data_IF_253774151130
#
_entry.id   IF_253774151130
#
_cell.length_a   1.000
_cell.length_b   1.000
_cell.length_c   1.000
_cell.angle_alpha   90.00
_cell.angle_beta   90.00
_cell.angle_gamma   90.00
#
_symmetry.space_group_name_H-M   'P 1'
#
loop_
_entity.id
_entity.type
_entity.pdbx_description
1 polymer ?
#
# COMPACT_ATOMS: atom_id res chain seq x y z
N UNK A 1 0.03 -12.65 -5.16
CA UNK A 1 1.36 -11.42 -5.65
C UNK A 1 1.83 -11.70 -4.02
N UNK A 2 2.99 -12.25 -4.00
CA UNK A 2 3.86 -12.41 -2.74
C UNK A 2 5.06 -10.89 -3.41
N UNK A 3 6.39 -10.87 -2.84
CA UNK A 3 7.45 -10.06 -3.07
C UNK A 3 8.26 -11.16 -3.98
N UNK A 4 8.35 -12.17 -3.97
CA UNK A 4 9.16 -13.07 -5.25
C UNK A 4 8.39 -12.76 -6.41
N UNK A 5 7.23 -13.12 -6.50
CA UNK A 5 6.36 -12.39 -8.02
C UNK A 5 6.70 -11.33 -7.92
N UNK A 6 6.48 -9.88 -7.14
CA UNK A 6 6.45 -8.74 -7.49
C UNK A 6 7.59 -8.29 -7.93
N UNK A 7 8.57 -9.01 -7.41
CA UNK A 7 10.06 -8.87 -8.21
C UNK A 7 10.22 -9.44 -9.40
N UNK A 8 9.79 -10.40 -9.59
CA UNK A 8 9.41 -10.67 -11.36
C UNK A 8 8.33 -9.69 -12.11
N UNK A 9 7.60 -9.21 -11.51
CA UNK A 9 6.82 -8.16 -12.19
C UNK A 9 7.65 -6.88 -12.37
N UNK A 10 8.41 -6.68 -11.62
CA UNK A 10 9.31 -5.74 -11.85
C UNK A 10 10.11 -5.49 -12.86
N UNK A 11 10.94 -7.10 -12.99
CA UNK A 11 11.73 -7.08 -14.17
C UNK A 11 11.08 -7.47 -15.17
N UNK A 12 10.15 -7.45 -15.72
CA UNK A 12 8.99 -7.72 -16.74
C UNK A 12 8.91 -6.29 -17.15
N UNK A 13 8.48 -5.41 -16.53
CA UNK A 13 8.00 -4.17 -16.86
C UNK A 13 9.20 -3.64 -16.98
N UNK A 14 10.37 -3.47 -16.67
CA UNK A 14 11.49 -2.48 -16.23
C UNK A 14 12.43 -3.11 -17.57
N UNK A 15 12.56 -4.14 -17.59
CA UNK A 15 13.64 -4.82 -18.37
C UNK A 15 14.41 -4.83 -17.43
N UNK A 16 14.53 -4.80 -16.11
CA UNK A 16 15.53 -4.65 -15.43
C UNK A 16 15.73 -6.55 -15.08
N UNK A 17 17.57 -6.67 -15.07
CA UNK A 17 17.41 -8.64 -14.01
C UNK A 17 17.13 -8.23 -13.17
N UNK A 18 16.95 -9.56 -12.42
CA UNK A 18 15.83 -9.98 -11.12
C UNK A 18 16.28 -9.15 -9.87
N UNK A 19 17.67 -9.46 -9.96
CA UNK A 19 18.59 -9.00 -8.62
C UNK A 19 18.46 -7.51 -8.96
N UNK A 20 18.45 -6.62 -10.02
CA UNK A 20 18.06 -5.00 -10.23
C UNK A 20 16.80 -5.13 -9.50
N UNK A 21 15.94 -5.61 -10.01
CA UNK A 21 14.41 -5.18 -9.55
C UNK A 21 14.65 -5.82 -8.04
N UNK A 22 15.07 -6.81 -7.65
CA UNK A 22 15.01 -6.70 -5.77
C UNK A 22 15.56 -5.69 -5.12
N UNK A 23 16.76 -5.04 -5.56
CA UNK A 23 17.49 -3.95 -5.24
C UNK A 23 16.41 -2.45 -5.08
N UNK A 24 15.51 -2.47 -6.12
CA UNK A 24 14.92 -1.50 -6.67
C UNK A 24 13.93 -1.36 -5.36
N UNK A 25 13.53 -2.97 -5.63
CA UNK A 25 12.07 -2.81 -4.33
C UNK A 25 12.20 -2.59 -2.71
N UNK A 26 13.44 -3.24 -2.20
CA UNK A 26 14.00 -3.00 -1.38
C UNK A 26 14.77 -1.47 -0.99
N UNK A 27 15.47 -0.55 -1.94
CA UNK A 27 15.49 0.64 -1.77
C UNK A 27 13.91 1.74 -1.27
N UNK A 28 12.78 0.90 -2.39
CA UNK A 28 11.82 1.60 -2.34
C UNK A 28 11.19 1.35 -0.88
N UNK A 29 11.36 0.49 -0.37
CA UNK A 29 10.35 0.17 0.60
C UNK A 29 11.59 0.64 2.10
N UNK A 30 12.64 1.22 2.08
CA UNK A 30 13.70 1.35 2.99
C UNK A 30 13.87 3.08 2.68
N UNK A 31 13.24 3.90 1.39
CA UNK A 31 12.85 5.26 1.59
C UNK A 31 11.95 5.10 2.34
N UNK A 32 10.34 4.80 1.94
CA UNK A 32 9.38 4.88 2.90
C UNK A 32 9.67 4.65 4.22
N UNK A 33 10.17 3.78 4.58
CA UNK A 33 10.20 3.52 5.90
C UNK A 33 11.09 4.69 6.53
N UNK A 34 12.20 5.18 6.10
CA UNK A 34 13.16 6.43 6.80
C UNK A 34 12.02 7.24 6.66
N UNK A 35 11.31 8.21 5.49
CA UNK A 35 10.26 9.08 5.83
C UNK A 35 9.38 8.87 6.55
N UNK A 36 9.08 7.42 6.95
CA UNK A 36 8.08 8.07 7.65
C UNK A 36 8.24 7.68 9.15
N UNK A 37 9.43 6.91 9.88
CA UNK A 37 10.21 7.17 11.21
C UNK A 37 10.74 8.88 11.34
N UNK A 38 10.91 9.93 10.00
CA UNK A 38 10.88 11.05 10.32
C UNK A 38 9.59 11.74 10.45
N UNK A 39 8.42 11.17 10.84
CA UNK A 39 7.34 11.63 10.71
C UNK A 39 6.81 12.97 9.40
N UNK A 40 7.79 11.90 8.25
CA UNK A 40 7.23 12.90 7.29
C UNK A 40 6.06 12.21 6.27
N UNK A 41 5.81 12.76 5.13
CA UNK A 41 4.36 12.61 4.42
C UNK A 41 4.94 12.42 3.16
N UNK A 42 4.81 10.80 2.51
CA UNK A 42 5.25 10.29 1.29
C UNK A 42 3.64 10.23 0.14
N UNK A 43 3.67 11.27 -0.82
CA UNK A 43 2.36 11.06 -1.99
C UNK A 43 3.03 10.02 -2.95
N UNK A 44 2.09 9.29 -3.52
CA UNK A 44 2.76 8.53 -4.86
C UNK A 44 1.17 8.98 -5.47
N UNK A 45 1.69 9.46 -6.68
CA UNK A 45 0.32 10.03 -7.40
C UNK A 45 -0.09 8.80 -7.87
N UNK A 46 -1.92 8.82 -8.26
CA UNK A 46 -2.44 7.88 -8.71
C UNK A 46 -2.64 6.98 -7.35
N UNK A 47 -1.47 6.41 -6.54
CA UNK A 47 -1.82 5.13 -5.56
C UNK A 47 -2.12 5.75 -4.50
N UNK A 48 -1.80 6.39 -3.65
CA UNK A 48 -1.88 6.90 -2.49
C UNK A 48 -1.36 7.85 -1.40
N UNK A 49 -1.55 7.83 -0.05
CA UNK A 49 -0.81 9.02 0.67
C UNK A 49 -0.04 7.91 2.04
N UNK A 50 1.33 7.94 2.15
CA UNK A 50 1.86 7.56 3.21
C UNK A 50 1.86 8.59 4.20
N UNK A 51 1.68 8.35 5.53
CA UNK A 51 1.42 9.58 6.74
C UNK A 51 1.38 8.81 7.94
N UNK A 52 2.22 9.46 9.06
CA UNK A 52 2.24 9.56 10.16
C UNK A 52 0.97 9.69 10.70
N UNK A 53 0.43 8.63 11.88
CA UNK A 53 -0.86 9.15 12.88
C UNK A 53 -0.39 9.28 14.02
N UNK A 54 -0.95 10.33 14.91
CA UNK A 54 -0.44 10.04 16.63
C UNK A 54 -2.03 9.24 16.56
N UNK A 55 -1.99 8.26 17.71
CA UNK A 55 -2.76 7.32 18.08
C UNK A 55 -3.46 7.92 19.84
N UNK A 56 -4.42 8.66 19.77
CA UNK A 56 -4.55 8.56 21.36
C UNK A 56 -4.62 7.23 22.80
N UNK A 57 -3.65 7.49 23.75
CA UNK A 57 -4.35 6.57 24.93
C UNK A 57 -5.84 6.21 25.00
N UNK A 58 -5.95 5.17 24.85
CA UNK A 58 -7.52 4.62 25.59
C UNK A 58 -7.64 2.91 25.89
N UNK A 59 -8.54 3.15 26.73
CA UNK A 59 -8.97 1.52 27.31
C UNK A 59 -9.12 0.41 26.73
N UNK A 60 -8.62 -0.48 26.40
CA UNK A 60 -9.06 -1.72 25.60
C UNK A 60 -9.41 -3.00 26.41
N UNK A 61 -9.32 -4.00 25.49
CA UNK A 61 -9.89 -5.16 26.12
C UNK A 61 -8.39 -6.49 26.24
N UNK A 62 -8.08 -6.93 26.77
CA UNK A 62 -7.46 -8.35 26.97
C UNK A 62 -8.42 -9.41 26.44
N UNK A 63 -8.32 -9.73 24.90
CA UNK A 63 -9.03 -10.87 23.96
C UNK A 63 -8.98 -12.41 24.78
N UNK A 64 -8.13 -12.44 25.56
CA UNK A 64 -8.25 -13.83 26.22
C UNK A 64 -8.51 -13.80 27.44
N UNK A 65 -8.44 -12.68 28.57
CA UNK A 65 -8.71 -12.85 29.77
C UNK A 65 -9.87 -11.68 30.09
N UNK A 66 -10.54 -10.89 28.95
CA UNK A 66 -11.43 -10.06 29.07
C UNK A 66 -11.06 -8.97 30.33
N UNK A 67 -10.24 -8.93 30.51
CA UNK A 67 -9.92 -7.59 31.35
C UNK A 67 -9.60 -6.21 30.75
N UNK A 68 -9.81 -5.09 31.32
CA UNK A 68 -9.34 -4.03 30.90
C UNK A 68 -8.25 -3.70 30.68
N UNK A 69 -7.46 -3.25 29.75
CA UNK A 69 -6.15 -2.40 29.85
C UNK A 69 -5.51 -1.81 28.78
N UNK A 70 -4.97 -0.47 29.37
CA UNK A 70 -4.71 0.23 28.93
C UNK A 70 -3.84 0.40 28.20
N UNK A 71 -4.07 0.99 26.86
CA UNK A 71 -3.49 0.98 25.62
C UNK A 71 -2.59 2.69 25.40
N UNK A 72 -1.09 2.71 25.56
CA UNK A 72 -0.34 4.06 25.60
C UNK A 72 -0.90 4.70 24.38
N UNK A 73 -0.78 6.13 24.14
CA UNK A 73 -0.76 6.68 23.08
C UNK A 73 0.68 6.53 21.96
N UNK A 74 0.43 5.87 20.87
CA UNK A 74 1.61 5.76 19.83
C UNK A 74 0.96 6.01 18.20
N UNK A 75 2.38 6.22 17.81
CA UNK A 75 2.71 6.59 16.26
C UNK A 75 1.93 5.66 16.16
N UNK A 76 1.50 5.53 14.47
CA UNK A 76 1.13 4.75 13.79
C UNK A 76 1.08 4.72 12.52
N UNK A 77 1.45 4.26 11.39
CA UNK A 77 1.22 4.17 9.86
C UNK A 77 0.37 4.30 9.48
N UNK A 78 -0.44 5.30 8.52
CA UNK A 78 -1.37 5.49 7.71
C UNK A 78 -1.34 5.23 6.31
N UNK A 79 -1.48 4.18 5.57
CA UNK A 79 -1.61 4.58 4.02
C UNK A 79 -3.61 5.03 3.77
N UNK A 80 -3.48 6.20 3.08
CA UNK A 80 -4.78 6.62 2.55
C UNK A 80 -4.73 6.36 1.09
N UNK A 81 -5.81 5.36 0.70
CA UNK A 81 -5.91 4.84 -1.07
C UNK A 81 -6.16 6.21 -1.78
N UNK A 82 -5.68 6.71 -3.17
CA UNK A 82 -6.13 7.48 -3.51
C UNK A 82 -7.34 7.32 -4.56
N UNK A 83 -8.11 8.99 -4.78
CA UNK A 83 -9.65 8.61 -5.29
C UNK A 83 -9.89 7.38 -6.61
N UNK A 84 -8.53 7.72 -7.48
CA UNK A 84 -8.12 7.17 -8.61
C UNK A 84 -8.37 5.92 -8.58
N UNK A 85 -7.53 5.16 -7.12
CA UNK A 85 -6.97 3.83 -7.14
C UNK A 85 -8.67 3.40 -6.49
N UNK A 86 -9.42 3.51 -5.98
CA UNK A 86 -10.83 3.12 -5.38
C UNK A 86 -11.90 3.37 -7.22
N UNK A 87 -11.34 4.25 -7.64
CA UNK A 87 -12.54 4.64 -8.79
C UNK A 87 -12.10 3.03 -9.45
N UNK A 88 -11.05 2.64 -9.66
CA UNK A 88 -10.40 1.26 -10.49
C UNK A 88 -11.03 0.07 -10.04
N UNK A 89 -10.65 0.03 -8.57
CA UNK A 89 -11.48 -1.38 -8.05
C UNK A 89 -12.81 -1.14 -7.86
N UNK A 90 -13.81 -0.14 -8.30
CA UNK A 90 -15.06 -0.23 -8.16
C UNK A 90 -15.38 0.02 -9.76
N UNK A 91 -14.74 0.10 -10.57
CA UNK A 91 -14.86 0.26 -12.10
C UNK A 91 -16.00 -1.04 -12.06
N UNK A 92 -16.65 -1.22 -12.66
CA UNK A 92 -18.23 -2.12 -13.40
C UNK A 92 -17.36 -2.31 -14.81
N UNK A 93 -16.70 -3.54 -15.21
CA UNK A 93 -16.53 -4.08 -15.97
C UNK A 93 -17.86 -4.13 -17.16
N UNK A 94 -17.61 -2.52 -17.68
CA UNK A 94 -18.57 -2.66 -19.29
C UNK A 94 -18.24 -3.46 -19.76
N UNK A 95 -19.20 -4.28 -20.17
CA UNK A 95 -18.72 -5.49 -21.29
C UNK A 95 -18.02 -5.09 -22.37
N UNK A 96 -17.17 -5.18 -23.06
CA UNK A 96 -16.96 -5.43 -24.52
C UNK A 96 -18.13 -5.74 -25.15
N UNK A 97 -18.98 -4.98 -25.37
CA UNK A 97 -19.67 -5.48 -26.77
C UNK A 97 -18.38 -5.70 -27.84
N UNK A 98 -18.74 -6.54 -27.91
CA UNK A 98 -17.91 -7.41 -29.52
C UNK A 98 -18.71 -6.51 -30.32
N UNK A 99 -17.93 -5.76 -31.06
CA UNK A 99 -18.17 -5.21 -32.37
C UNK A 99 -18.07 -6.24 -33.42
N UNK A 100 -18.94 -6.99 -33.52
CA UNK A 100 -19.19 -8.16 -34.77
C UNK A 100 -19.29 -7.26 -35.98
N UNK A 101 -18.15 -7.62 -36.41
CA UNK A 101 -17.43 -7.13 -38.51
C UNK A 101 -19.14 -7.30 -39.08
N UNK A 102 -19.60 -6.07 -39.24
CA UNK A 102 -20.14 -5.92 -40.71
C UNK A 102 -19.07 -5.35 -41.32
N UNK A 103 -18.21 -6.52 -43.07
CA UNK A 103 -18.25 -5.85 -44.15
C UNK A 103 -17.33 -7.17 -44.75
#
# INVERSE_FOLDING_TARGET
MNKKELTNAIAERTGLSKFESRKVLNAVIEIITEEMVRNGRLLLIGFGTFSVKQKAARKGMNPSTFAPIDIPAKKIASFKPSIYLNFLLNRKKRGRKKKEERE
#
